data_IF_032486859846
#
_entry.id   IF_032486859846
#
_cell.length_a   1.000
_cell.length_b   1.000
_cell.length_c   1.000
_cell.angle_alpha   90.00
_cell.angle_beta   90.00
_cell.angle_gamma   90.00
#
_symmetry.space_group_name_H-M   'P 1'
#
loop_
_entity.id
_entity.type
_entity.pdbx_description
1 polymer ?
#
# COMPACT_ATOMS: atom_id res chain seq x y z
N UNK A 1 36.10 5.54 18.23
CA UNK A 1 36.27 5.90 16.92
C UNK A 1 34.84 5.81 16.97
N UNK A 2 33.88 6.39 17.21
CA UNK A 2 32.45 5.76 17.08
C UNK A 2 31.68 5.70 15.94
N UNK A 3 31.09 5.13 14.51
CA UNK A 3 30.33 4.92 13.72
C UNK A 3 28.75 6.04 14.25
N UNK A 4 28.74 7.09 14.32
CA UNK A 4 27.92 8.31 15.01
C UNK A 4 27.45 8.72 13.21
N UNK A 5 26.61 8.05 12.87
CA UNK A 5 26.01 7.56 11.59
C UNK A 5 25.68 8.69 11.29
N UNK A 6 25.75 8.90 9.82
CA UNK A 6 24.98 10.11 8.41
C UNK A 6 23.77 9.59 8.96
N UNK A 7 23.30 10.60 9.48
CA UNK A 7 20.99 10.89 9.53
C UNK A 7 21.11 10.95 7.89
N UNK A 8 20.34 10.13 7.91
CA UNK A 8 19.62 10.39 6.20
C UNK A 8 19.20 12.05 6.16
N UNK A 9 19.83 12.55 4.91
CA UNK A 9 18.95 14.22 4.49
C UNK A 9 17.87 14.46 3.53
N UNK A 10 17.71 13.17 3.55
CA UNK A 10 16.36 13.33 2.59
C UNK A 10 15.42 12.75 3.38
N UNK A 11 14.06 13.45 3.47
CA UNK A 11 12.46 12.64 3.60
C UNK A 11 12.40 11.07 3.29
N UNK A 12 12.35 10.13 3.97
CA UNK A 12 11.90 8.84 3.21
C UNK A 12 12.24 8.19 4.83
N UNK A 13 11.69 6.52 4.69
CA UNK A 13 11.42 5.79 5.78
C UNK A 13 12.49 6.01 7.16
N UNK A 14 13.47 6.22 6.61
CA UNK A 14 14.51 6.19 7.35
C UNK A 14 14.85 7.01 8.30
N UNK A 15 14.09 8.39 7.85
CA UNK A 15 14.16 9.54 7.97
C UNK A 15 12.76 9.94 8.96
N UNK A 16 11.86 9.16 9.21
CA UNK A 16 10.62 9.60 9.57
C UNK A 16 10.87 9.78 10.82
N UNK A 17 9.92 10.95 11.58
CA UNK A 17 9.85 11.34 12.55
C UNK A 17 8.82 10.33 13.46
N UNK A 18 9.23 10.44 14.51
CA UNK A 18 8.27 9.66 15.99
C UNK A 18 6.86 9.95 15.86
N UNK A 19 6.22 11.47 15.27
CA UNK A 19 4.92 11.55 15.24
C UNK A 19 4.26 11.10 14.25
N UNK A 20 4.90 11.33 13.11
CA UNK A 20 4.74 10.71 11.75
C UNK A 20 4.36 9.30 11.73
N UNK A 21 5.43 8.40 12.42
CA UNK A 21 5.31 6.70 12.61
C UNK A 21 3.92 6.80 13.68
N UNK A 22 3.65 7.50 14.63
CA UNK A 22 2.57 7.27 15.21
C UNK A 22 1.44 7.34 14.40
N UNK A 23 0.96 8.16 13.42
CA UNK A 23 -0.03 8.97 12.98
C UNK A 23 -0.01 7.77 12.02
N UNK A 24 0.61 7.04 11.49
CA UNK A 24 0.73 5.71 10.52
C UNK A 24 0.09 4.67 11.12
N UNK A 25 0.46 4.33 12.51
CA UNK A 25 0.40 3.33 12.86
C UNK A 25 -0.98 3.03 14.00
N UNK A 26 -1.41 4.34 14.24
CA UNK A 26 -3.19 4.64 14.68
C UNK A 26 -3.71 4.93 13.24
N UNK A 27 -3.31 5.23 12.09
CA UNK A 27 -4.33 4.77 10.79
C UNK A 27 -4.22 3.66 10.88
N UNK A 28 -3.48 2.80 10.78
CA UNK A 28 -3.73 1.43 10.41
C UNK A 28 -4.72 0.49 11.78
N UNK A 29 -3.98 0.90 12.77
CA UNK A 29 -5.25 0.18 13.73
C UNK A 29 -6.67 0.26 13.60
N UNK A 30 -6.86 1.61 13.18
CA UNK A 30 -7.94 2.20 12.88
C UNK A 30 -8.66 1.39 11.66
N UNK A 31 -7.76 1.27 10.79
CA UNK A 31 -8.11 0.87 9.93
C UNK A 31 -8.91 -0.67 9.74
N UNK A 32 -7.55 -1.38 10.08
CA UNK A 32 -7.87 -2.97 10.15
C UNK A 32 -8.86 -3.30 11.61
N UNK A 33 -9.16 -2.57 12.16
CA UNK A 33 -10.51 -2.93 13.30
C UNK A 33 -11.90 -2.27 13.15
N UNK A 34 -11.60 -1.37 11.89
CA UNK A 34 -12.62 -0.63 11.14
C UNK A 34 -13.67 -1.52 10.36
N UNK A 35 -14.62 -0.73 10.37
CA UNK A 35 -16.12 -1.25 8.76
C UNK A 35 -16.62 -0.30 8.07
N UNK A 36 -16.53 0.95 8.23
CA UNK A 36 -16.74 2.21 7.58
C UNK A 36 -16.06 2.42 6.94
N UNK A 37 -16.52 2.15 5.52
CA UNK A 37 -15.59 2.33 4.51
C UNK A 37 -14.98 3.83 4.04
N UNK A 38 -15.87 5.21 4.50
CA UNK A 38 -15.07 6.12 4.46
C UNK A 38 -14.27 6.79 5.46
N UNK A 39 -13.67 6.21 6.68
CA UNK A 39 -13.10 6.20 7.52
C UNK A 39 -11.87 5.27 7.28
N UNK A 40 -12.63 4.34 6.52
CA UNK A 40 -11.06 3.46 6.21
C UNK A 40 -10.30 3.55 5.43
N UNK A 41 -11.48 4.70 3.74
CA UNK A 41 -10.22 5.44 2.84
C UNK A 41 -9.64 6.38 3.38
N UNK A 42 -10.12 7.59 4.61
CA UNK A 42 -9.45 8.22 5.07
C UNK A 42 -8.18 7.58 5.69
N UNK A 43 -7.94 6.57 6.54
CA UNK A 43 -7.13 5.38 6.95
C UNK A 43 -6.11 5.59 5.94
N UNK A 44 -6.27 4.80 5.11
CA UNK A 44 -5.89 4.37 3.90
C UNK A 44 -5.05 5.52 3.12
N UNK A 45 -5.68 6.36 3.01
CA UNK A 45 -5.09 7.67 2.27
C UNK A 45 -3.79 8.32 3.30
N UNK A 46 -4.15 8.34 4.83
CA UNK A 46 -2.75 8.36 5.52
C UNK A 46 -1.81 7.34 4.87
N UNK A 47 -2.29 6.26 5.39
CA UNK A 47 -1.10 5.10 5.19
C UNK A 47 -0.37 5.08 3.54
N UNK A 48 -0.84 5.99 3.04
CA UNK A 48 -0.42 5.67 1.43
C UNK A 48 0.55 7.10 1.61
N UNK A 49 0.42 7.86 2.17
CA UNK A 49 1.41 9.47 2.15
C UNK A 49 2.66 9.17 2.79
N UNK A 50 2.42 7.41 3.30
CA UNK A 50 3.71 7.31 4.39
C UNK A 50 5.43 7.53 3.62
N UNK A 51 6.03 8.54 3.85
CA UNK A 51 7.34 8.48 2.95
C UNK A 51 7.90 6.95 2.66
N UNK A 52 8.31 6.72 1.40
CA UNK A 52 8.73 5.49 0.53
C UNK A 52 10.33 5.45 1.04
N UNK A 53 10.97 3.95 0.92
CA UNK A 53 12.40 4.05 1.21
C UNK A 53 13.70 4.40 0.48
N UNK A 54 14.32 5.00 1.00
CA UNK A 54 14.95 6.22 0.07
C UNK A 54 15.96 5.56 -0.59
N UNK A 55 15.88 5.35 -2.40
CA UNK A 55 16.55 5.10 -3.40
C UNK A 55 18.01 4.55 -2.89
N UNK A 56 19.05 4.19 -3.08
CA UNK A 56 20.53 4.13 -3.13
C UNK A 56 21.06 5.35 -4.21
N UNK A 57 20.40 5.90 -5.12
CA UNK A 57 20.80 6.63 -5.61
C UNK A 57 20.89 8.02 -4.67
N UNK A 58 19.63 8.16 -3.92
CA UNK A 58 20.19 9.42 -3.01
C UNK A 58 20.40 8.74 -1.97
N UNK A 59 21.53 8.02 -2.06
CA UNK A 59 22.21 7.73 -0.42
C UNK A 59 23.43 8.96 -0.17
N UNK A 60 23.09 9.07 0.85
CA UNK A 60 24.66 9.90 1.12
C UNK A 60 25.79 8.68 1.21
N UNK A 61 25.91 7.80 1.50
CA UNK A 61 27.13 7.27 1.21
C UNK A 61 27.41 6.53 -0.14
N UNK A 62 28.72 7.07 -1.04
CA UNK A 62 28.89 6.78 -2.76
C UNK A 62 28.56 4.94 -2.82
N UNK A 63 27.97 4.40 -2.97
CA UNK A 63 27.75 3.03 -3.39
C UNK A 63 28.38 2.57 -4.74
N UNK A 64 29.36 1.91 -4.77
CA UNK A 64 29.78 1.73 -6.16
C UNK A 64 29.00 1.06 -6.98
N UNK A 65 29.38 1.44 -8.31
CA UNK A 65 27.79 1.05 -9.76
C UNK A 65 27.62 -0.28 -9.61
N UNK A 66 29.28 -1.43 -9.55
CA UNK A 66 28.71 -2.92 -9.39
C UNK A 66 27.81 -3.00 -8.40
N UNK A 67 27.68 -2.54 -7.11
CA UNK A 67 27.12 -2.78 -6.12
C UNK A 67 25.07 -2.25 -6.18
N UNK A 68 25.01 -1.40 -6.83
CA UNK A 68 23.73 -0.98 -7.34
C UNK A 68 23.34 -1.87 -8.17
N UNK A 69 23.59 -2.75 -9.27
CA UNK A 69 23.44 -3.88 -9.84
C UNK A 69 22.82 -4.94 -8.98
N UNK A 70 23.61 -5.22 -8.28
CA UNK A 70 23.08 -6.41 -7.22
C UNK A 70 22.07 -6.09 -5.69
N UNK A 71 21.85 -4.47 -5.32
CA UNK A 71 21.24 -4.57 -4.53
C UNK A 71 19.85 -3.62 -5.06
N UNK A 72 18.60 -4.00 -4.35
CA UNK A 72 17.76 -3.57 -4.39
C UNK A 72 17.76 -2.27 -3.04
N UNK A 73 16.77 -1.73 -3.68
CA UNK A 73 17.12 0.01 -3.02
C UNK A 73 16.81 -0.55 -1.43
N UNK A 74 17.28 0.55 -0.47
CA UNK A 74 17.77 0.02 0.95
C UNK A 74 16.14 -0.12 1.45
N UNK A 75 15.56 -1.49 1.93
CA UNK A 75 14.98 -2.07 2.65
C UNK A 75 14.62 -1.06 4.00
N UNK A 76 12.84 -0.66 4.14
CA UNK A 76 12.90 0.01 5.16
C UNK A 76 13.51 -0.09 6.71
N UNK A 77 13.96 0.58 7.39
CA UNK A 77 14.70 0.36 8.58
C UNK A 77 13.76 0.52 9.62
N UNK A 78 13.07 0.66 9.41
CA UNK A 78 11.38 0.85 10.56
C UNK A 78 11.26 -0.40 10.75
N UNK A 79 10.65 -0.96 12.20
CA UNK A 79 9.78 -2.23 12.29
C UNK A 79 8.98 -2.58 11.61
N UNK A 80 8.11 -1.68 11.12
CA UNK A 80 7.17 -2.34 10.49
C UNK A 80 7.09 -1.36 8.67
N UNK A 81 6.45 -2.00 7.69
CA UNK A 81 6.46 -1.60 6.38
C UNK A 81 5.25 -1.05 6.45
N UNK A 82 5.18 0.67 6.30
CA UNK A 82 4.01 1.63 5.98
C UNK A 82 3.57 1.01 4.81
N UNK A 83 4.19 0.86 3.69
CA UNK A 83 3.14 0.16 2.03
C UNK A 83 2.45 -1.08 2.74
N UNK A 84 3.47 -2.29 2.80
CA UNK A 84 2.53 -3.19 3.68
C UNK A 84 1.77 -2.92 4.70
N UNK A 85 1.04 -1.99 5.68
CA UNK A 85 0.40 -1.43 6.13
C UNK A 85 -0.96 -1.22 5.37
N UNK A 86 -0.43 -0.14 4.76
CA UNK A 86 -1.09 0.29 3.15
C UNK A 86 -2.02 -1.05 2.41
N UNK A 87 -1.01 -1.82 2.20
CA UNK A 87 -1.23 -2.74 1.17
C UNK A 87 -3.26 -3.58 2.38
N UNK A 88 -2.02 -4.22 3.63
CA UNK A 88 -3.36 -4.55 4.41
C UNK A 88 -4.66 -4.03 4.95
N UNK A 89 -4.40 -2.84 4.63
CA UNK A 89 -5.84 -1.93 4.97
C UNK A 89 -6.44 -1.69 3.85
N UNK A 90 -5.87 -1.41 2.57
CA UNK A 90 -6.45 -1.75 1.39
C UNK A 90 -7.11 -3.12 1.32
N UNK A 91 -6.50 -4.24 1.51
CA UNK A 91 -7.78 -5.62 1.16
C UNK A 91 -8.45 -6.12 2.48
N UNK A 92 -8.66 -5.09 2.98
CA UNK A 92 -9.66 -5.01 4.29
C UNK A 92 -10.94 -4.15 4.06
N UNK A 93 -10.40 -2.85 3.81
CA UNK A 93 -11.41 -2.33 2.93
C UNK A 93 -12.33 -2.91 1.92
N UNK A 94 -11.49 -3.34 0.99
CA UNK A 94 -12.11 -3.97 -0.09
C UNK A 94 -13.23 -5.40 0.55
N UNK A 95 -12.61 -5.71 1.36
CA UNK A 95 -13.27 -7.27 1.83
C UNK A 95 -14.59 -6.50 2.57
N UNK A 96 -14.62 -5.58 3.45
CA UNK A 96 -15.97 -4.80 3.91
C UNK A 96 -16.28 -4.39 3.05
N UNK A 97 -16.21 -3.73 2.21
CA UNK A 97 -16.86 -3.20 0.90
C UNK A 97 -17.85 -4.14 0.15
N UNK A 98 -16.82 -4.97 0.09
CA UNK A 98 -17.47 -6.89 -0.54
C UNK A 98 -19.01 -6.69 0.27
N UNK A 99 -18.30 -7.23 1.75
CA UNK A 99 -19.36 -7.55 2.46
C UNK A 99 -20.51 -6.74 2.70
N UNK A 100 -21.00 -5.39 2.00
CA UNK A 100 -21.49 -3.94 2.30
C UNK A 100 -22.27 -3.90 1.20
N UNK A 101 -22.23 -5.15 -0.11
CA UNK A 101 -21.97 -4.73 -1.61
C UNK A 101 -21.87 -3.56 -2.16
N UNK A 102 -21.14 -2.74 -2.01
CA UNK A 102 -20.55 -1.99 -2.28
C UNK A 102 -19.32 -2.26 -3.33
N UNK A 103 -19.76 -2.82 -4.46
CA UNK A 103 -18.82 -3.80 -5.13
C UNK A 103 -17.81 -2.38 -5.90
N UNK A 104 -18.46 -1.66 -6.45
CA UNK A 104 -17.84 -0.44 -7.08
C UNK A 104 -16.96 0.03 -6.45
N UNK A 105 -16.57 0.38 -4.82
CA UNK A 105 -14.96 0.44 -4.44
C UNK A 105 -14.72 -0.70 -3.85
N UNK A 106 -15.14 -1.65 -3.80
CA UNK A 106 -13.92 -3.37 -3.75
C UNK A 106 -13.09 -3.73 -5.16
N UNK A 107 -14.11 -3.72 -6.27
CA UNK A 107 -13.23 -3.77 -7.56
C UNK A 107 -12.04 -2.81 -7.60
N UNK A 108 -12.58 -1.21 -6.96
CA UNK A 108 -11.46 -0.21 -6.97
C UNK A 108 -9.95 -0.31 -6.52
N UNK A 109 -10.89 -0.89 -4.74
CA UNK A 109 -9.73 -0.88 -4.32
C UNK A 109 -8.76 -2.19 -4.10
N UNK A 110 -9.48 -3.21 -4.89
CA UNK A 110 -8.41 -4.46 -5.57
C UNK A 110 -7.87 -4.05 -6.39
N UNK A 111 -8.28 -3.55 -7.71
CA UNK A 111 -7.12 -3.02 -8.68
C UNK A 111 -6.18 -2.03 -8.27
N UNK A 112 -6.73 -1.03 -7.65
CA UNK A 112 -5.10 -0.12 -7.09
C UNK A 112 -4.27 -0.89 -6.45
N UNK A 113 -4.66 -2.21 -5.30
CA UNK A 113 -3.25 -2.59 -4.91
C UNK A 113 -2.48 -3.59 -6.23
N UNK A 114 -2.58 -4.29 -7.15
CA UNK A 114 -2.16 -4.46 -8.50
C UNK A 114 -0.87 -3.40 -8.70
N UNK A 115 -1.73 -2.23 -9.05
CA UNK A 115 -1.15 -0.97 -9.64
C UNK A 115 0.10 0.08 -8.50
N UNK A 116 -0.31 -0.02 -7.47
CA UNK A 116 0.29 0.46 -6.61
C UNK A 116 1.24 -0.47 -5.36
N UNK A 117 1.40 -1.70 -5.89
CA UNK A 117 2.28 -2.52 -5.07
C UNK A 117 2.85 -3.86 -6.14
N UNK A 118 3.31 -3.37 -7.02
CA UNK A 118 3.60 -4.30 -8.01
C UNK A 118 5.19 -5.04 -7.63
N UNK A 119 5.43 -4.54 -6.74
CA UNK A 119 7.16 -5.08 -5.94
C UNK A 119 7.07 -6.55 -5.96
N UNK A 120 8.19 -7.46 -5.39
CA UNK A 120 7.69 -8.53 -5.84
C UNK A 120 7.50 -9.16 -3.71
N UNK A 121 7.84 -8.34 -2.76
CA UNK A 121 8.23 -8.23 -1.43
C UNK A 121 5.99 -7.97 -0.71
N UNK A 122 5.38 -7.50 -1.97
CA UNK A 122 3.96 -7.29 -1.71
C UNK A 122 3.23 -8.57 -2.47
N UNK A 123 3.52 -9.36 -3.37
CA UNK A 123 3.12 -10.12 -4.06
C UNK A 123 2.21 -11.07 -3.06
N UNK A 124 2.26 -11.44 -2.00
CA UNK A 124 0.85 -11.96 -0.87
C UNK A 124 -0.53 -10.79 -0.94
N UNK A 125 -0.02 -9.47 -1.23
CA UNK A 125 -1.30 -9.21 -1.02
C UNK A 125 -2.17 -8.84 -2.80
N UNK A 126 -1.04 -9.05 -3.44
CA UNK A 126 -1.52 -8.93 -5.23
C UNK A 126 -2.16 -10.27 -5.34
N UNK A 127 -1.70 -11.45 -4.62
CA UNK A 127 -2.20 -12.73 -5.23
C UNK A 127 -3.91 -12.43 -4.43
N UNK A 128 -4.11 -12.21 -3.08
CA UNK A 128 -4.99 -11.99 -2.45
C UNK A 128 -6.13 -11.11 -3.02
N UNK A 129 -5.86 -10.33 -3.89
CA UNK A 129 -6.48 -9.43 -4.91
C UNK A 129 -7.56 -9.87 -5.93
N UNK A 130 -6.31 -10.52 -6.34
CA UNK A 130 -6.56 -11.47 -7.65
C UNK A 130 -7.87 -12.21 -7.41
N UNK A 131 -7.81 -12.90 -6.46
CA UNK A 131 -8.23 -14.25 -6.29
C UNK A 131 -9.75 -13.50 -5.61
N UNK A 132 -9.85 -12.47 -4.94
CA UNK A 132 -11.01 -12.04 -4.96
C UNK A 132 -11.86 -11.05 -5.89
N UNK A 133 -10.89 -10.86 -7.13
CA UNK A 133 -11.76 -10.44 -8.53
C UNK A 133 -12.24 -11.48 -8.95
N UNK A 134 -11.63 -12.77 -9.30
CA UNK A 134 -11.80 -13.68 -9.81
C UNK A 134 -13.00 -14.15 -9.01
N UNK A 135 -13.46 -13.97 -7.77
CA UNK A 135 -14.16 -14.53 -7.05
C UNK A 135 -15.38 -13.19 -7.52
N UNK A 136 -15.21 -11.80 -7.83
CA UNK A 136 -16.75 -11.07 -7.99
C UNK A 136 -17.01 -11.38 -9.37
N UNK A 137 -16.12 -11.69 -10.55
CA UNK A 137 -16.15 -12.16 -12.07
C UNK A 137 -17.29 -13.16 -12.02
N UNK A 138 -17.06 -14.51 -11.21
CA UNK A 138 -18.19 -15.22 -10.86
C UNK A 138 -19.41 -15.11 -10.33
N UNK A 139 -19.24 -14.03 -9.36
CA UNK A 139 -20.86 -13.54 -8.35
C UNK A 139 -21.56 -12.55 -9.29
N UNK A 140 -20.97 -11.81 -10.27
CA UNK A 140 -21.72 -10.89 -11.06
C UNK A 140 -23.10 -11.34 -10.91
N UNK A 141 -24.20 -10.37 -10.56
CA UNK A 141 -25.70 -10.32 -10.83
C UNK A 141 -25.42 -9.59 -12.20
N UNK A 142 -26.15 -9.58 -13.58
CA UNK A 142 -26.80 -9.14 -14.43
C UNK A 142 -26.78 -7.79 -14.80
N UNK A 143 -26.15 -7.05 -13.68
CA UNK A 143 -27.47 -5.84 -13.56
C UNK A 143 -25.94 -4.68 -13.80
N UNK A 144 -24.79 -5.03 -14.21
CA UNK A 144 -23.71 -4.35 -15.20
C UNK A 144 -23.54 -4.42 -16.27
N UNK A 145 -24.17 -5.01 -17.26
CA UNK A 145 -24.40 -5.11 -18.65
C UNK A 145 -24.72 -4.36 -19.02
N UNK A 146 -25.76 -2.87 -18.71
CA UNK A 146 -26.60 -2.19 -19.15
C UNK A 146 -26.14 -0.46 -19.46
N UNK A 147 -24.64 -0.50 -19.21
CA UNK A 147 -24.33 0.67 -19.06
C UNK A 147 -23.66 0.97 -20.41
N UNK A 148 -23.27 -0.09 -21.15
CA UNK A 148 -22.50 -0.36 -22.58
C UNK A 148 -23.46 0.00 -24.07
N UNK A 149 -24.88 -0.31 -23.85
CA UNK A 149 -25.56 -0.68 -24.56
C UNK A 149 -26.21 0.77 -25.29
N UNK A 150 -25.74 2.55 -24.68
CA UNK A 150 -26.73 3.26 -24.54
C UNK A 150 -25.76 4.39 -25.03
N UNK A 151 -25.20 4.37 -26.34
CA UNK A 151 -24.26 5.46 -27.11
C UNK A 151 -24.52 4.91 -28.47
N UNK A 152 -25.76 5.45 -29.09
CA UNK A 152 -26.21 4.87 -30.61
C UNK A 152 -26.95 6.57 -30.43
#
# INVERSE_FOLDING_TARGET
IGCQGFQPKSTGELAMEDQDFLGIWDAYNHCVAGSDIQHMQANLDVLASAPKPISLDDSPIPVPAFLKKWSTARGSRLAVDPRAMAASCSIHLAEVAQLSADWPTALRTFQAILKNYPEPQYAYYVSKANQAMEQLTTVRPVSLSFQEALVD
#
